data_IF_963851667082
#
_entry.id   IF_963851667082
#
_cell.length_a   1.000
_cell.length_b   1.000
_cell.length_c   1.000
_cell.angle_alpha   90.00
_cell.angle_beta   90.00
_cell.angle_gamma   90.00
#
_symmetry.space_group_name_H-M   'P 1'
#
loop_
_entity.id
_entity.type
_entity.pdbx_description
1 polymer ?
#
# COMPACT_ATOMS: atom_id res chain seq x y z
N UNK A 1 -28.80 4.73 0.14
CA UNK A 1 -28.10 3.45 0.33
C UNK A 1 -27.13 2.66 -1.15
N UNK A 2 -28.03 2.82 -1.63
CA UNK A 2 -27.05 2.62 -3.30
C UNK A 2 -26.08 3.65 -3.56
N UNK A 3 -26.58 4.97 -3.88
CA UNK A 3 -25.94 6.24 -3.94
C UNK A 3 -24.33 6.47 -3.17
N UNK A 4 -24.53 6.55 -1.74
CA UNK A 4 -23.42 6.41 -1.11
C UNK A 4 -22.44 5.26 -1.14
N UNK A 5 -23.13 4.12 -1.02
CA UNK A 5 -22.32 2.90 -1.40
C UNK A 5 -21.16 2.79 -2.54
N UNK A 6 -21.62 3.55 -3.55
CA UNK A 6 -20.74 3.72 -5.11
C UNK A 6 -20.37 5.05 -5.07
N UNK A 7 -20.44 5.94 -4.03
CA UNK A 7 -19.06 6.82 -3.94
C UNK A 7 -18.19 6.42 -3.04
N UNK A 8 -18.44 5.93 -1.63
CA UNK A 8 -17.67 5.31 -0.74
C UNK A 8 -16.41 4.45 -1.65
N UNK A 9 -17.16 3.44 -2.14
CA UNK A 9 -16.87 2.59 -3.38
C UNK A 9 -15.41 3.18 -4.20
N UNK A 10 -16.03 4.32 -4.62
CA UNK A 10 -15.13 4.78 -5.83
C UNK A 10 -14.13 5.63 -5.40
N UNK A 11 -14.16 6.43 -3.96
CA UNK A 11 -13.40 6.88 -3.40
C UNK A 11 -12.51 6.08 -3.04
N UNK A 12 -12.82 4.75 -1.98
CA UNK A 12 -11.94 3.80 -1.67
C UNK A 12 -10.99 3.14 -2.79
N UNK A 13 -11.49 2.73 -3.80
CA UNK A 13 -10.87 2.38 -5.28
C UNK A 13 -9.77 3.30 -5.51
N UNK A 14 -9.88 4.58 -5.58
CA UNK A 14 -9.10 5.59 -5.91
C UNK A 14 -7.83 6.49 -4.94
N UNK A 15 -8.46 5.63 -3.67
CA UNK A 15 -6.93 5.45 -3.05
C UNK A 15 -6.12 4.53 -2.87
N UNK A 16 -6.88 3.16 -3.40
CA UNK A 16 -5.85 2.07 -4.11
C UNK A 16 -4.39 2.25 -4.84
N UNK A 17 -4.57 3.11 -5.49
CA UNK A 17 -3.98 4.03 -6.56
C UNK A 17 -2.97 4.87 -5.99
N UNK A 18 -1.74 4.75 -5.27
CA UNK A 18 -1.04 5.34 -4.68
C UNK A 18 0.08 5.40 -5.32
N UNK A 19 1.31 6.49 -4.43
CA UNK A 19 2.26 6.58 -5.17
C UNK A 19 3.44 5.59 -5.11
N UNK A 20 2.83 4.81 -3.93
CA UNK A 20 3.81 3.39 -3.51
C UNK A 20 3.90 2.40 -4.39
N UNK A 21 2.40 1.88 -5.32
CA UNK A 21 2.43 1.42 -6.28
C UNK A 21 3.00 1.92 -7.10
N UNK A 22 2.82 2.97 -7.60
CA UNK A 22 4.05 3.74 -9.09
C UNK A 22 5.31 3.54 -8.95
N UNK A 23 5.91 3.15 -7.84
CA UNK A 23 7.01 3.73 -7.11
C UNK A 23 7.55 1.29 -7.81
N UNK A 24 6.71 0.96 -7.14
CA UNK A 24 6.83 -0.36 -7.52
C UNK A 24 6.96 -0.84 -8.76
N UNK A 25 5.79 -0.60 -9.88
CA UNK A 25 5.86 -0.41 -11.34
C UNK A 25 7.34 -0.08 -11.44
N UNK A 26 7.84 1.02 -11.56
CA UNK A 26 8.85 1.36 -11.89
C UNK A 26 10.05 0.54 -11.80
N UNK A 27 10.05 -0.13 -10.32
CA UNK A 27 11.34 -1.06 -9.77
C UNK A 27 10.81 -2.65 -10.79
N UNK A 28 9.74 -2.83 -11.14
CA UNK A 28 9.34 -3.89 -11.95
C UNK A 28 9.15 -4.14 -13.30
N UNK A 29 9.54 -2.48 -13.65
CA UNK A 29 9.40 -2.48 -15.41
C UNK A 29 10.57 -2.32 -15.83
N UNK A 30 12.08 -2.05 -15.03
CA UNK A 30 13.66 -2.84 -15.12
C UNK A 30 13.66 -4.30 -15.06
N UNK A 31 12.97 -4.95 -15.42
CA UNK A 31 12.75 -6.66 -15.02
C UNK A 31 12.27 -6.73 -16.44
N UNK A 32 12.75 -7.69 -17.72
CA UNK A 32 12.03 -7.37 -18.73
C UNK A 32 11.54 -8.70 -19.18
N UNK A 33 11.41 -9.34 -18.19
CA UNK A 33 10.88 -10.85 -18.25
C UNK A 33 9.04 -10.81 -18.25
N UNK A 34 8.64 -9.75 -17.37
CA UNK A 34 7.00 -10.12 -17.26
C UNK A 34 6.51 -8.84 -17.93
N UNK A 35 5.11 -9.25 -18.79
CA UNK A 35 3.93 -7.89 -18.59
C UNK A 35 3.37 -7.46 -17.43
N UNK A 36 3.68 -5.82 -17.38
CA UNK A 36 3.07 -5.40 -16.06
C UNK A 36 1.68 -5.57 -16.05
N UNK A 37 1.15 -5.92 -17.40
CA UNK A 37 -0.65 -5.84 -16.84
C UNK A 37 -0.68 -7.36 -16.34
N UNK A 38 0.16 -8.43 -16.45
CA UNK A 38 -0.10 -9.38 -16.15
C UNK A 38 0.19 -9.60 -14.47
N UNK A 39 1.38 -8.73 -14.35
CA UNK A 39 2.25 -8.78 -13.25
C UNK A 39 0.85 -8.25 -11.79
N UNK A 40 -0.12 -7.09 -12.36
CA UNK A 40 -1.04 -5.93 -11.59
C UNK A 40 -1.99 -7.43 -11.12
N UNK A 41 -2.66 -8.12 -12.94
CA UNK A 41 -3.65 -8.71 -12.51
C UNK A 41 -3.57 -10.21 -11.73
N UNK A 42 -2.44 -10.56 -11.47
CA UNK A 42 -1.84 -11.64 -10.45
C UNK A 42 -2.00 -10.63 -8.93
N UNK A 43 -1.43 -9.88 -9.27
CA UNK A 43 -1.16 -9.31 -7.96
C UNK A 43 -2.53 -8.83 -6.74
N UNK A 44 -3.64 -8.20 -7.90
CA UNK A 44 -4.66 -7.63 -7.19
C UNK A 44 -5.49 -8.99 -6.91
N UNK A 45 -5.10 -10.33 -7.05
CA UNK A 45 -5.80 -11.34 -6.35
C UNK A 45 -4.95 -11.38 -5.05
N UNK A 46 -4.64 -11.58 -4.82
CA UNK A 46 -3.36 -11.38 -3.64
C UNK A 46 -3.77 -10.03 -2.67
N UNK A 47 -4.23 -8.99 -3.65
CA UNK A 47 -4.38 -7.24 -2.58
C UNK A 47 -5.93 -7.46 -2.09
N UNK A 48 -6.48 -8.25 -2.68
CA UNK A 48 -8.15 -8.61 -2.39
C UNK A 48 -8.19 -8.74 -0.75
N UNK A 49 -7.73 -10.04 -0.42
CA UNK A 49 -7.64 -10.71 0.70
C UNK A 49 -6.86 -9.89 1.95
N UNK A 50 -5.31 -9.09 1.34
CA UNK A 50 -5.28 -8.00 2.12
C UNK A 50 -6.22 -6.74 2.46
N UNK A 51 -6.41 -6.16 1.87
CA UNK A 51 -7.02 -5.48 2.17
C UNK A 51 -8.21 -5.96 3.11
N UNK A 52 -8.98 -6.80 2.27
CA UNK A 52 -10.33 -7.52 3.53
C UNK A 52 -9.45 -7.55 4.94
N UNK A 53 -8.15 -8.25 5.12
CA UNK A 53 -7.65 -8.55 6.30
C UNK A 53 -7.27 -7.18 7.16
N UNK A 54 -7.04 -6.18 6.45
CA UNK A 54 -6.83 -4.41 6.87
C UNK A 54 -8.37 -4.08 7.60
N UNK A 55 -9.30 -4.14 7.10
CA UNK A 55 -10.50 -3.91 7.63
C UNK A 55 -10.97 -4.67 8.45
N UNK A 56 -10.53 -5.94 8.34
CA UNK A 56 -11.17 -6.86 9.68
C UNK A 56 -10.31 -6.44 11.09
N UNK A 57 -9.16 -5.92 10.66
CA UNK A 57 -8.20 -5.56 11.64
C UNK A 57 -8.36 -3.97 12.21
N UNK A 58 -8.65 -3.42 11.11
CA UNK A 58 -9.16 -2.16 11.64
C UNK A 58 -10.48 -1.62 12.59
N UNK A 59 -11.68 -2.93 12.04
CA UNK A 59 -12.33 -2.86 12.94
C UNK A 59 -12.87 -3.79 14.81
N UNK A 60 -11.39 -4.16 14.74
CA UNK A 60 -11.34 -4.86 16.08
C UNK A 60 -9.52 -3.67 17.18
N UNK A 61 -8.97 -3.66 16.12
CA UNK A 61 -7.92 -2.73 16.55
C UNK A 61 -7.43 -1.32 16.61
N UNK A 62 -8.65 -0.61 15.56
CA UNK A 62 -8.38 0.60 14.72
C UNK A 62 -7.38 0.85 14.37
N UNK A 63 -7.78 2.36 14.15
CA UNK A 63 -6.33 2.53 13.01
C UNK A 63 -5.09 2.00 13.47
N UNK A 64 -4.75 1.89 14.94
CA UNK A 64 -3.43 1.73 15.14
C UNK A 64 -2.78 -0.13 14.25
N UNK A 65 -4.44 -1.06 15.03
CA UNK A 65 -3.83 -2.50 14.02
C UNK A 65 -3.35 -2.18 12.48
N UNK A 66 -4.60 -1.60 11.72
CA UNK A 66 -4.53 -1.59 10.49
C UNK A 66 -3.16 -1.07 10.19
N UNK A 67 -2.39 0.36 10.39
CA UNK A 67 -1.34 0.88 10.35
C UNK A 67 -0.04 -0.29 10.95
N UNK A 68 -0.02 -1.60 11.38
CA UNK A 68 0.34 -2.09 11.76
C UNK A 68 0.75 -3.21 10.95
N UNK A 69 -0.87 -4.03 10.28
CA UNK A 69 -1.15 -4.43 9.37
C UNK A 69 -0.16 -4.00 7.96
N UNK A 70 -0.33 -2.86 7.58
CA UNK A 70 0.25 -2.20 6.23
C UNK A 70 1.63 -1.65 6.82
N UNK A 71 2.10 -1.65 7.85
CA UNK A 71 3.90 -1.38 8.29
C UNK A 71 4.41 -2.89 7.66
N UNK A 72 3.48 -4.22 8.48
CA UNK A 72 4.15 -5.84 8.04
C UNK A 72 4.09 -5.95 6.33
N UNK A 73 2.97 -5.69 5.65
CA UNK A 73 2.99 -5.69 4.12
C UNK A 73 3.98 -5.27 3.30
N UNK A 74 4.13 -3.96 4.04
CA UNK A 74 5.13 -3.28 3.53
C UNK A 74 6.82 -3.32 3.47
N UNK A 75 7.30 -4.27 4.74
CA UNK A 75 8.58 -4.84 5.15
C UNK A 75 8.38 -6.57 4.03
N UNK A 76 7.12 -6.74 4.16
CA UNK A 76 6.89 -7.92 3.06
C UNK A 76 7.52 -7.92 2.15
N UNK A 77 7.08 -6.64 1.75
CA UNK A 77 6.87 -6.66 -0.23
C UNK A 77 8.35 -5.96 -0.31
N UNK A 78 9.00 -5.28 0.54
CA UNK A 78 10.38 -4.87 0.30
C UNK A 78 11.39 -6.05 0.59
N UNK A 79 11.30 -7.04 1.71
CA UNK A 79 12.24 -8.50 1.45
C UNK A 79 11.42 -9.21 0.49
N UNK A 80 10.79 -9.50 -0.53
CA UNK A 80 10.12 -10.16 -1.46
C UNK A 80 10.79 -9.40 -2.43
N UNK A 81 11.06 -8.04 -3.13
CA UNK A 81 11.52 -7.43 -3.73
C UNK A 81 13.15 -7.32 -3.62
N UNK A 82 13.43 -7.10 -2.73
CA UNK A 82 15.16 -7.23 -2.26
C UNK A 82 15.27 -8.92 -2.60
N UNK A 83 14.93 -9.92 -3.01
CA UNK A 83 15.18 -11.16 -3.41
C UNK A 83 15.48 -11.37 -4.74
N UNK A 84 14.47 -9.98 -5.77
CA UNK A 84 14.81 -10.17 -6.89
C UNK A 84 15.82 -9.55 -7.15
N UNK A 85 15.80 -8.27 -6.82
CA UNK A 85 16.99 -6.99 -6.32
C UNK A 85 17.34 -6.23 -5.58
N UNK A 86 18.38 -6.51 -5.07
CA UNK A 86 18.54 -5.37 -3.54
C UNK A 86 18.34 -4.10 -3.78
N UNK A 87 18.44 -3.53 -5.25
CA UNK A 87 18.29 -2.20 -5.02
C UNK A 87 16.60 -1.82 -4.97
N UNK A 88 16.07 -2.56 -6.13
CA UNK A 88 14.47 -3.04 -5.73
C UNK A 88 13.98 -2.95 -4.23
N UNK A 89 14.63 -3.98 -3.32
CA UNK A 89 14.14 -3.99 -2.14
C UNK A 89 14.54 -2.71 -1.20
N UNK A 90 15.79 -1.78 -1.83
CA UNK A 90 16.05 -0.30 -0.91
C UNK A 90 15.11 0.14 -1.41
N UNK A 91 15.10 0.22 -2.94
CA UNK A 91 14.20 1.33 -3.02
C UNK A 91 12.59 1.51 -2.40
N UNK A 92 12.00 0.04 -2.25
CA UNK A 92 10.97 -0.26 -1.30
C UNK A 92 10.86 -0.26 0.04
N UNK A 93 11.75 -0.20 0.63
CA UNK A 93 11.91 -0.15 1.78
C UNK A 93 12.02 1.41 2.37
N UNK A 94 12.38 2.18 1.36
CA UNK A 94 12.80 3.92 1.73
C UNK A 94 10.92 4.60 1.61
N UNK A 95 10.66 3.76 0.68
CA UNK A 95 9.37 4.26 0.36
C UNK A 95 8.27 4.18 1.77
N UNK A 96 8.59 2.47 1.92
CA UNK A 96 8.10 2.09 3.28
C UNK A 96 8.31 3.43 4.46
N UNK A 97 9.58 3.47 4.58
CA UNK A 97 9.78 4.50 5.59
C UNK A 97 9.17 5.82 5.50
N UNK A 98 8.39 6.21 4.46
CA UNK A 98 8.15 7.92 4.00
C UNK A 98 6.95 7.79 4.63
N UNK A 99 5.87 6.50 3.76
CA UNK A 99 4.96 6.19 4.63
C UNK A 99 4.34 5.95 6.22
N UNK A 100 5.24 5.58 6.81
CA UNK A 100 5.48 5.36 8.18
C UNK A 100 5.06 6.65 8.55
N UNK A 101 6.72 7.70 8.56
CA UNK A 101 6.63 8.96 8.66
C UNK A 101 5.12 10.05 8.35
N UNK A 102 4.46 9.82 7.18
CA UNK A 102 3.37 10.84 6.26
C UNK A 102 2.07 10.39 7.14
N UNK A 103 1.98 8.91 8.20
CA UNK A 103 1.04 8.79 9.24
C UNK A 103 1.32 9.58 10.23
N UNK A 104 2.07 9.43 10.66
CA UNK A 104 2.60 10.35 12.24
C UNK A 104 2.62 11.95 12.44
N UNK A 105 3.11 12.11 11.00
CA UNK A 105 3.14 13.80 10.81
C UNK A 105 1.84 13.79 10.30
N UNK A 106 0.99 13.76 9.32
CA UNK A 106 0.12 13.85 9.30
C UNK A 106 -1.27 14.73 10.40
N UNK A 107 -1.53 14.12 11.54
CA UNK A 107 -2.06 14.44 12.80
C UNK A 107 -1.61 15.64 13.23
N UNK A 108 0.08 15.67 13.30
CA UNK A 108 0.67 16.21 14.51
C UNK A 108 0.13 18.05 13.82
N UNK A 109 0.45 17.85 11.89
CA UNK A 109 0.45 19.18 11.19
C UNK A 109 -0.99 19.86 11.63
N UNK A 110 -2.24 18.60 10.79
CA UNK A 110 -3.45 18.78 11.13
C UNK A 110 -3.54 19.39 12.60
N UNK A 111 -3.10 19.57 13.71
CA UNK A 111 -3.16 20.03 15.20
C UNK A 111 -2.28 21.53 14.92
N UNK A 112 -1.46 21.25 14.66
CA UNK A 112 -0.79 22.88 14.51
C UNK A 112 -1.54 23.92 12.92
N UNK A 113 -2.30 23.19 12.54
CA UNK A 113 -2.94 24.26 11.35
C UNK A 113 -4.86 24.31 11.52
N UNK A 114 -4.91 23.08 12.96
CA UNK A 114 -6.86 23.61 12.88
C UNK A 114 -6.66 22.78 14.77
#
# INVERSE_FOLDING_TARGET
MGKELLLDSLAFGLFVVCPRMAGMMHVISGQESLSMMKTVLVGTLFSVPLLMLMVLVFGKFGVWGALAVCVLTDLGAALVMGSVSPRAGVETAVIALFVILGVKVAPLISRAFF
#
